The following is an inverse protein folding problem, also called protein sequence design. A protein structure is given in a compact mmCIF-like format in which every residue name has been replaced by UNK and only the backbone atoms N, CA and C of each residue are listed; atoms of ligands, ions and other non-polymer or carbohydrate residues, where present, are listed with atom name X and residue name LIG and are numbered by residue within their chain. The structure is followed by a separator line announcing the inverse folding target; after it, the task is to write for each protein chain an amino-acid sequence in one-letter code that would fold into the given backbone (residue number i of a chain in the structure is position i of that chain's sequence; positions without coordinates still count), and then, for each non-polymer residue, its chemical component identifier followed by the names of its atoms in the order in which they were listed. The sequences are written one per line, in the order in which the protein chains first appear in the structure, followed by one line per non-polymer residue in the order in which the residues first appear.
data_IF_295676551451
#
_entry.id   IF_295676551451
#
_cell.length_a   1.000
_cell.length_b   1.000
_cell.length_c   1.000
_cell.angle_alpha   90.00
_cell.angle_beta   90.00
_cell.angle_gamma   90.00
#
_symmetry.space_group_name_H-M   'P 1'
#
loop_
_entity.id
_entity.type
_entity.pdbx_description
1 polymer ?
#
# COMPACT_ATOMS: atom_id res chain seq x y z
N UNK A 1 -4.23 -21.37 7.67
CA UNK A 1 -3.41 -21.10 6.72
C UNK A 1 -2.59 -20.78 7.85
N UNK A 2 -1.74 -21.52 8.39
CA UNK A 2 -0.76 -21.12 9.85
C UNK A 2 0.41 -20.32 9.48
N UNK A 3 0.60 -19.35 9.32
CA UNK A 3 1.82 -18.57 8.94
C UNK A 3 2.74 -18.68 10.21
N UNK A 4 3.13 -19.81 10.80
CA UNK A 4 3.81 -20.19 11.99
C UNK A 4 5.68 -19.18 11.81
N UNK A 5 5.93 -19.05 10.68
CA UNK A 5 7.33 -17.94 10.89
C UNK A 5 6.90 -16.69 11.08
N UNK A 6 6.12 -15.91 11.37
CA UNK A 6 6.03 -14.44 11.53
C UNK A 6 6.38 -13.87 12.28
N UNK A 7 6.04 -14.77 13.57
CA UNK A 7 6.95 -14.34 15.16
C UNK A 7 7.72 -15.04 15.62
N UNK A 8 8.43 -14.48 16.34
CA UNK A 8 9.67 -15.27 17.31
C UNK A 8 10.16 -14.53 18.58
N UNK A 9 10.77 -14.90 19.31
CA UNK A 9 11.11 -14.02 20.85
C UNK A 9 12.27 -13.46 20.67
N UNK A 10 12.45 -12.23 20.62
CA UNK A 10 13.65 -11.05 20.26
C UNK A 10 14.96 -11.52 20.75
N UNK A 11 15.26 -12.57 21.46
CA UNK A 11 16.44 -13.29 21.94
C UNK A 11 16.86 -14.93 21.33
N UNK A 12 15.87 -15.52 20.63
CA UNK A 12 15.81 -16.46 19.25
C UNK A 12 16.47 -15.80 18.40
N UNK A 13 17.88 -15.70 18.41
CA UNK A 13 18.63 -15.18 16.83
C UNK A 13 19.61 -16.07 16.58
N UNK A 14 19.92 -16.72 15.80
CA UNK A 14 20.82 -17.41 15.18
C UNK A 14 21.57 -16.61 14.03
N UNK A 15 23.04 -16.88 13.63
CA UNK A 15 23.54 -16.42 12.98
C UNK A 15 23.15 -16.94 11.15
N UNK A 16 23.22 -16.17 10.48
CA UNK A 16 22.62 -17.17 9.16
C UNK A 16 23.24 -16.07 8.01
N UNK A 17 24.24 -16.47 7.24
CA UNK A 17 24.47 -15.80 6.38
C UNK A 17 25.42 -13.80 6.42
N UNK A 18 26.08 -14.21 7.99
CA UNK A 18 26.72 -13.02 8.66
C UNK A 18 25.73 -12.50 9.42
N UNK A 19 24.47 -12.25 9.30
CA UNK A 19 23.72 -11.50 10.24
C UNK A 19 23.20 -12.56 11.05
N UNK A 20 22.79 -12.08 12.18
CA UNK A 20 22.04 -12.07 12.87
C UNK A 20 20.22 -12.13 12.67
N UNK A 21 19.29 -13.19 12.85
CA UNK A 21 17.85 -13.56 12.37
C UNK A 21 17.13 -13.99 13.68
N UNK A 22 16.05 -14.29 13.53
CA UNK A 22 14.87 -14.89 13.84
C UNK A 22 15.03 -16.63 13.56
N UNK A 23 15.39 -17.45 14.31
CA UNK A 23 15.20 -18.73 14.52
C UNK A 23 14.60 -19.46 13.61
N UNK A 24 13.08 -19.11 13.87
CA UNK A 24 11.89 -19.18 12.85
C UNK A 24 12.08 -18.94 11.31
N UNK A 25 12.78 -17.53 11.32
CA UNK A 25 12.78 -17.03 10.36
C UNK A 25 14.34 -18.00 9.45
N UNK A 26 15.07 -18.01 10.17
CA UNK A 26 16.42 -18.77 9.16
C UNK A 26 15.80 -20.32 9.00
N UNK A 27 14.82 -21.19 9.86
CA UNK A 27 14.42 -21.89 8.84
C UNK A 27 13.67 -22.41 7.82
N UNK A 28 13.21 -21.48 7.72
CA UNK A 28 12.18 -20.77 6.15
C UNK A 28 13.53 -20.52 5.15
N UNK A 29 13.96 -19.67 5.28
CA UNK A 29 15.66 -19.43 4.36
C UNK A 29 16.26 -20.56 3.94
N UNK A 30 16.10 -21.42 5.15
CA UNK A 30 17.22 -22.93 4.89
C UNK A 30 16.43 -23.47 3.98
N UNK A 31 15.15 -24.11 4.22
CA UNK A 31 14.63 -24.36 3.11
C UNK A 31 14.24 -23.95 1.68
N UNK A 32 14.12 -22.11 1.47
CA UNK A 32 14.52 -21.62 0.23
C UNK A 32 15.93 -21.97 0.15
N UNK A 33 16.78 -21.94 0.42
CA UNK A 33 18.05 -22.30 0.08
C UNK A 33 17.92 -23.57 -0.41
N UNK A 34 17.30 -24.78 0.04
CA UNK A 34 17.68 -26.07 -0.31
C UNK A 34 16.70 -26.42 -1.75
N UNK A 35 15.56 -25.35 -2.14
CA UNK A 35 14.59 -25.73 -3.15
C UNK A 35 15.00 -24.50 -3.91
N UNK A 36 16.46 -24.01 -4.12
CA UNK A 36 16.96 -23.12 -4.84
C UNK A 36 15.92 -21.62 -5.37
N UNK A 37 14.72 -21.27 -4.21
CA UNK A 37 14.15 -20.31 -3.77
C UNK A 37 14.62 -19.09 -3.94
N UNK A 38 14.75 -17.87 -4.91
CA UNK A 38 15.87 -16.62 -4.33
C UNK A 38 15.17 -15.99 -3.65
N UNK A 39 15.43 -15.03 -2.64
CA UNK A 39 15.02 -14.50 -1.94
C UNK A 39 16.51 -13.02 -1.26
N UNK A 40 16.12 -11.95 -1.21
CA UNK A 40 16.66 -10.87 -0.89
C UNK A 40 16.61 -10.75 0.32
N UNK A 41 17.98 -10.34 0.86
CA UNK A 41 18.29 -9.55 2.61
C UNK A 41 17.39 -8.70 2.68
N UNK A 42 17.17 -7.74 2.15
CA UNK A 42 16.06 -6.89 2.34
C UNK A 42 15.12 -6.82 2.63
N UNK A 43 14.22 -7.88 1.75
CA UNK A 43 12.69 -8.52 2.50
C UNK A 43 13.08 -9.65 3.75
N UNK A 44 13.85 -9.38 4.31
CA UNK A 44 14.42 -10.24 5.26
C UNK A 44 14.64 -9.74 7.24
N UNK A 45 13.78 -8.30 6.76
CA UNK A 45 14.24 -7.57 8.23
C UNK A 45 13.13 -7.94 9.32
N UNK A 46 13.99 -7.94 10.61
CA UNK A 46 13.01 -8.64 11.40
C UNK A 46 12.78 -7.05 12.52
N UNK A 47 11.75 -7.10 13.20
CA UNK A 47 11.35 -6.37 14.55
C UNK A 47 10.27 -5.69 14.76
N UNK A 48 10.24 -4.40 16.18
CA UNK A 48 8.43 -4.66 15.87
C UNK A 48 7.66 -3.82 15.41
N UNK A 49 8.48 -2.90 13.95
CA UNK A 49 8.32 -2.05 13.30
C UNK A 49 9.24 -2.28 12.04
N UNK A 50 8.18 -2.75 10.67
CA UNK A 50 9.17 -3.01 9.51
C UNK A 50 7.77 -2.22 8.51
N UNK A 51 8.63 -2.19 7.12
CA UNK A 51 7.96 -1.71 6.21
C UNK A 51 7.83 -2.82 4.98
N UNK A 52 6.63 -3.51 5.40
CA UNK A 52 5.70 -4.24 4.67
C UNK A 52 4.73 -3.82 3.26
N UNK A 53 5.43 -4.54 2.21
CA UNK A 53 4.94 -3.76 1.06
C UNK A 53 4.71 -2.68 0.80
N UNK A 54 5.57 -1.89 1.11
CA UNK A 54 5.63 0.03 0.98
C UNK A 54 5.06 0.55 2.62
N UNK A 55 4.43 -0.10 3.35
CA UNK A 55 3.19 0.68 4.98
C UNK A 55 4.19 0.17 5.85
N UNK A 56 4.59 1.21 6.72
CA UNK A 56 4.80 0.78 8.01
C UNK A 56 3.91 0.35 8.64
N UNK A 57 4.39 -1.14 9.17
CA UNK A 57 3.92 -1.97 10.09
C UNK A 57 4.02 -2.33 11.92
N UNK A 58 3.44 -1.59 12.59
CA UNK A 58 3.65 -1.70 14.12
C UNK A 58 3.32 -2.69 15.13
N UNK A 59 3.55 -3.37 15.54
CA UNK A 59 2.95 -4.34 15.73
C UNK A 59 2.65 -4.62 17.55
N UNK A 60 3.30 -3.33 17.89
CA UNK A 60 3.06 -2.71 19.73
C UNK A 60 1.97 -2.37 19.52
N UNK A 61 1.96 -1.13 18.51
CA UNK A 61 0.55 -0.48 18.81
C UNK A 61 -0.42 -0.88 18.00
N UNK A 62 0.21 -2.37 16.87
CA UNK A 62 -1.09 -2.73 16.12
C UNK A 62 -1.42 -1.54 15.02
N UNK A 63 -0.83 -1.13 14.44
CA UNK A 63 -1.33 0.10 13.44
C UNK A 63 0.39 0.30 12.35
N UNK A 64 -0.50 0.59 10.99
CA UNK A 64 -0.36 0.34 9.75
C UNK A 64 0.15 1.80 9.20
N UNK A 65 0.70 2.27 8.37
CA UNK A 65 0.39 3.61 8.35
C UNK A 65 1.54 3.45 7.07
N UNK A 66 1.13 5.00 6.03
CA UNK A 66 2.11 5.29 5.15
C UNK A 66 2.97 6.07 5.55
N UNK A 67 4.22 6.35 4.64
CA UNK A 67 4.87 7.17 4.81
C UNK A 67 4.49 8.57 4.55
N UNK A 68 4.79 9.95 5.55
CA UNK A 68 4.77 11.07 4.82
C UNK A 68 5.33 11.50 3.26
N UNK A 69 6.22 10.88 3.12
CA UNK A 69 6.49 10.91 1.44
C UNK A 69 5.19 10.53 0.18
N UNK A 70 4.80 9.28 1.09
CA UNK A 70 3.78 8.45 -0.01
C UNK A 70 2.44 8.83 0.16
N UNK A 71 2.12 10.01 1.32
CA UNK A 71 1.20 10.61 1.22
C UNK A 71 1.33 12.08 0.58
N UNK A 72 2.19 12.49 0.50
CA UNK A 72 2.56 13.26 -0.40
C UNK A 72 2.81 13.29 -1.62
N UNK A 73 3.21 12.14 -1.98
CA UNK A 73 3.22 11.97 -3.52
C UNK A 73 1.55 11.38 -4.18
N UNK A 74 0.39 10.48 -3.57
CA UNK A 74 -0.98 10.09 -3.18
C UNK A 74 -1.34 12.37 -3.85
N UNK A 75 -0.95 13.03 -3.20
CA UNK A 75 -1.62 14.51 -3.20
C UNK A 75 -1.13 15.21 -4.56
N UNK A 76 0.32 14.89 -4.57
CA UNK A 76 0.97 15.48 -6.27
C UNK A 76 0.27 14.65 -7.19
N UNK A 77 -0.09 13.40 -7.18
CA UNK A 77 -0.40 12.76 -8.31
C UNK A 77 -2.11 12.96 -8.16
N UNK A 78 -3.21 12.98 -7.24
CA UNK A 78 -4.20 13.37 -7.74
C UNK A 78 -4.59 14.76 -8.15
N UNK A 79 -3.68 15.78 -7.74
CA UNK A 79 -3.62 17.06 -8.39
C UNK A 79 -3.10 17.03 -9.64
N UNK A 80 -2.02 16.25 -9.96
CA UNK A 80 -1.55 16.51 -11.48
C UNK A 80 -2.52 15.92 -12.54
N UNK A 81 -3.24 14.40 -11.66
CA UNK A 81 -4.30 13.81 -12.70
C UNK A 81 -5.81 14.92 -13.08
N UNK A 82 -6.22 15.38 -11.91
CA UNK A 82 -7.33 16.67 -11.94
C UNK A 82 -6.48 17.59 -12.77
N UNK A 83 -4.92 18.16 -12.88
CA UNK A 83 -4.98 19.36 -13.71
C UNK A 83 -4.69 18.88 -14.98
N UNK A 84 -5.12 17.50 -15.48
CA UNK A 84 -4.89 17.66 -16.94
C UNK A 84 -4.96 18.21 -17.95
N UNK A 85 -4.60 18.69 -18.64
CA UNK A 85 -4.84 19.58 -19.67
C UNK A 85 -5.94 18.84 -20.90
N UNK A 86 -6.94 20.02 -20.99
CA UNK A 86 -8.47 19.52 -21.30
C UNK A 86 -9.62 18.81 -20.87
N UNK A 87 -8.67 18.60 -19.41
CA UNK A 87 -9.60 17.58 -18.51
C UNK A 87 -9.74 16.61 -18.86
N UNK A 88 -9.46 16.09 -19.72
CA UNK A 88 -9.52 14.72 -20.42
C UNK A 88 -8.54 13.82 -20.18
N UNK A 89 -7.76 13.45 -18.89
CA UNK A 89 -6.63 12.14 -18.80
C UNK A 89 -7.39 10.67 -20.02
N UNK A 90 -6.17 10.60 -20.55
CA UNK A 90 -6.26 8.98 -21.15
C UNK A 90 -6.61 7.73 -20.23
N UNK A 91 -7.18 7.11 -20.67
CA UNK A 91 -7.81 5.83 -19.65
C UNK A 91 -6.61 5.24 -19.11
N UNK A 92 -5.23 5.24 -19.50
CA UNK A 92 -4.54 4.68 -18.66
C UNK A 92 -3.99 5.50 -17.58
N UNK A 93 -4.24 6.86 -17.52
CA UNK A 93 -3.50 7.77 -16.07
C UNK A 93 -5.08 7.55 -15.54
N UNK A 94 -6.58 7.23 -15.64
CA UNK A 94 -7.05 6.81 -14.41
C UNK A 94 -6.85 5.47 -14.00
N UNK A 95 -6.16 4.78 -15.00
CA UNK A 95 -6.16 2.97 -14.48
C UNK A 95 -5.06 3.26 -13.43
N UNK A 96 -3.98 3.73 -13.61
CA UNK A 96 -3.32 4.44 -12.63
C UNK A 96 -3.48 5.05 -11.47
N UNK A 97 -3.87 6.32 -11.26
CA UNK A 97 -4.44 6.68 -10.19
C UNK A 97 -5.38 5.40 -9.37
N UNK A 98 -6.32 4.96 -10.25
CA UNK A 98 -6.82 3.69 -9.29
C UNK A 98 -6.12 3.39 -8.80
N UNK A 99 -5.36 2.53 -9.78
CA UNK A 99 -4.49 1.29 -8.81
C UNK A 99 -3.70 2.14 -7.34
N UNK A 100 -2.88 2.81 -7.22
CA UNK A 100 -2.46 3.24 -6.98
C UNK A 100 -3.49 4.28 -5.39
N UNK A 101 -4.53 4.61 -5.78
CA UNK A 101 -5.18 5.09 -4.75
C UNK A 101 -5.83 3.32 -3.55
N UNK A 102 -6.08 2.54 -4.81
CA UNK A 102 -6.70 1.19 -4.09
C UNK A 102 -5.45 0.74 -3.32
N UNK A 103 -4.28 0.81 -3.83
CA UNK A 103 -2.93 0.27 -2.60
C UNK A 103 -2.96 1.27 -1.31
N UNK A 104 -3.46 2.51 -1.36
CA UNK A 104 -3.53 3.24 -0.35
C UNK A 104 -4.70 3.16 0.62
N UNK A 105 -5.45 2.74 -0.08
CA UNK A 105 -7.25 2.15 0.91
C UNK A 105 -6.84 1.12 2.18
N UNK A 106 -5.59 0.52 1.76
CA UNK A 106 -5.64 -0.28 2.92
C UNK A 106 -5.03 0.92 4.25
N UNK A 107 -4.48 1.26 4.21
CA UNK A 107 -4.00 2.16 5.25
C UNK A 107 -5.54 2.70 5.95
N UNK A 108 -6.23 3.76 4.14
CA UNK A 108 -7.44 4.85 4.71
C UNK A 108 -8.49 4.26 4.38
N UNK A 109 -9.26 3.02 4.83
CA UNK A 109 -10.54 2.44 3.93
C UNK A 109 -11.41 2.97 3.97
N UNK A 110 -11.49 4.40 4.45
CA UNK A 110 -12.30 5.45 4.85
C UNK A 110 -12.54 6.05 3.62
N UNK A 111 -11.51 6.42 2.98
CA UNK A 111 -11.36 6.82 1.58
C UNK A 111 -11.95 5.98 0.85
N UNK A 112 -12.83 5.09 0.60
CA UNK A 112 -13.36 3.84 -0.66
C UNK A 112 -14.19 4.67 -1.24
N UNK A 113 -15.58 5.43 -0.34
CA UNK A 113 -16.30 5.89 -1.54
C UNK A 113 -15.64 6.98 -2.72
N UNK A 114 -14.69 7.46 -2.65
CA UNK A 114 -13.94 8.36 -3.63
C UNK A 114 -13.81 7.73 -5.13
N UNK A 115 -13.23 6.42 -4.92
CA UNK A 115 -12.51 5.50 -5.73
C UNK A 115 -13.95 4.97 -6.81
N UNK A 116 -15.39 4.86 -6.32
CA UNK A 116 -16.21 4.44 -6.80
C UNK A 116 -16.43 4.98 -8.07
N UNK A 117 -16.41 6.53 -8.04
CA UNK A 117 -16.53 7.74 -9.50
C UNK A 117 -15.29 7.24 -10.35
N UNK A 118 -14.57 7.16 -9.99
CA UNK A 118 -12.84 6.37 -10.96
C UNK A 118 -13.70 5.46 -11.87
N UNK A 119 -13.87 4.24 -10.99
CA UNK A 119 -14.33 3.07 -11.41
C UNK A 119 -15.70 3.08 -12.49
N UNK A 120 -16.54 3.92 -12.34
CA UNK A 120 -17.53 4.29 -12.83
C UNK A 120 -17.49 4.56 -13.93
N UNK A 121 -16.62 5.86 -14.18
CA UNK A 121 -15.62 6.61 -15.64
C UNK A 121 -14.95 5.59 -16.33
N UNK A 122 -14.50 5.06 -15.76
CA UNK A 122 -13.85 3.53 -16.57
C UNK A 122 -13.87 2.56 -16.99
N UNK A 123 -15.74 2.03 -16.36
CA UNK A 123 -16.38 1.32 -17.08
C UNK A 123 -16.79 1.13 -18.75
N UNK A 124 -16.45 -0.21 -19.23
CA UNK A 124 -16.71 -0.20 -20.39
C UNK A 124 -15.77 0.24 -21.48
N UNK A 125 -14.77 1.18 -20.97
CA UNK A 125 -13.73 2.09 -21.89
C UNK A 125 -12.43 1.03 -22.10
N UNK A 126 -11.90 0.63 -23.08
CA UNK A 126 -11.10 -0.32 -23.96
C UNK A 126 -9.70 0.76 -23.98
N UNK A 127 -9.80 1.47 -24.49
CA UNK A 127 -9.09 2.46 -25.37
C UNK A 127 -8.21 2.94 -24.61
N UNK A 128 -6.98 2.60 -24.19
CA UNK A 128 -6.38 3.43 -23.76
C UNK A 128 -5.81 4.34 -23.69
N UNK A 129 -5.51 5.11 -24.30
CA UNK A 129 -5.51 6.21 -24.91
C UNK A 129 -6.38 7.16 -25.43
N UNK A 130 -7.90 6.57 -24.54
CA UNK A 130 -8.91 7.30 -25.47
C UNK A 130 -9.10 8.85 -24.03
N UNK A 131 -9.18 9.04 -24.34
CA UNK A 131 -10.08 10.50 -23.45
C UNK A 131 -11.10 10.83 -22.91
N UNK A 132 -11.01 10.47 -21.46
CA UNK A 132 -12.21 10.55 -20.89
C UNK A 132 -12.35 11.79 -20.16
N UNK A 133 -13.76 12.62 -19.90
CA UNK A 133 -13.77 13.68 -19.21
C UNK A 133 -13.90 13.66 -18.14
N UNK A 134 -13.33 14.46 -16.98
CA UNK A 134 -13.07 14.78 -15.75
C UNK A 134 -14.77 15.19 -15.58
N UNK A 135 -15.79 15.22 -14.46
CA UNK A 135 -16.79 15.93 -14.49
C UNK A 135 -16.75 16.35 -12.68
N UNK A 136 -17.70 17.10 -12.37
CA UNK A 136 -17.69 18.10 -10.75
C UNK A 136 -17.57 16.65 -9.78
N UNK A 137 -17.87 15.89 -9.65
CA UNK A 137 -18.17 14.99 -8.75
C UNK A 137 -16.65 13.76 -8.72
N UNK A 138 -16.33 13.52 -9.94
CA UNK A 138 -14.55 13.37 -9.66
C UNK A 138 -13.70 14.06 -9.12
N UNK A 139 -13.50 15.30 -9.58
CA UNK A 139 -12.87 16.63 -8.79
C UNK A 139 -13.34 16.50 -7.33
N UNK A 140 -14.77 16.51 -7.08
CA UNK A 140 -15.41 17.34 -5.39
C UNK A 140 -14.70 15.83 -5.00
N UNK A 141 -14.51 14.35 -5.58
CA UNK A 141 -14.10 12.96 -4.43
C UNK A 141 -12.92 12.96 -4.23
N UNK A 142 -11.77 13.47 -5.32
CA UNK A 142 -10.58 13.35 -5.52
C UNK A 142 -10.18 14.54 -4.12
N UNK A 143 -10.38 15.82 -4.68
CA UNK A 143 -10.25 16.68 -3.14
C UNK A 143 -10.73 15.96 -1.97
N UNK A 144 -12.09 15.65 -1.63
CA UNK A 144 -12.24 14.64 -0.34
C UNK A 144 -11.36 13.72 -0.36
N UNK A 145 -10.87 12.68 -1.13
CA UNK A 145 -9.63 11.80 -0.79
C UNK A 145 -8.16 12.26 -0.46
N UNK A 146 -8.19 13.55 -0.91
CA UNK A 146 -6.91 14.65 -0.16
C UNK A 146 -7.13 14.79 0.83
N UNK A 147 -8.08 15.55 1.50
CA UNK A 147 -8.46 15.75 2.57
C UNK A 147 -8.51 14.62 4.11
N UNK A 148 -9.01 13.15 3.11
CA UNK A 148 -8.61 12.29 4.35
C UNK A 148 -7.54 11.81 4.54
N UNK A 149 -6.62 12.33 3.30
CA UNK A 149 -5.16 11.78 3.51
C UNK A 149 -4.37 12.28 4.33
N UNK A 150 -4.40 13.35 4.21
CA UNK A 150 -3.91 14.28 5.04
C UNK A 150 -3.99 14.14 6.72
N UNK A 151 -5.28 14.17 6.88
CA UNK A 151 -5.44 13.47 8.36
C UNK A 151 -5.13 12.16 8.85
N UNK A 152 -5.06 10.99 7.57
CA UNK A 152 -5.07 9.84 7.97
C UNK A 152 -3.20 9.46 8.34
N UNK A 153 -2.45 10.36 8.14
CA UNK A 153 -1.07 10.77 9.00
C UNK A 153 -0.82 9.88 9.85
N UNK A 154 -1.94 9.82 10.86
CA UNK A 154 -1.87 9.35 12.49
C UNK A 154 -2.65 7.74 12.01
N UNK A 155 -1.48 6.71 12.19
CA UNK A 155 -1.93 5.32 12.68
C UNK A 155 -3.22 5.00 12.44
N UNK A 156 -3.80 4.18 11.13
CA UNK A 156 -5.11 3.51 11.16
C UNK A 156 -4.54 2.23 12.13
N UNK A 157 -5.22 2.45 13.72
CA UNK A 157 -5.12 0.97 13.95
C UNK A 157 -5.76 -0.32 13.39
N UNK A 158 -5.43 -1.04 14.04
CA UNK A 158 -5.97 -2.28 13.55
C UNK A 158 -6.93 -2.75 14.64
N UNK A 159 -7.83 -2.12 14.77
CA UNK A 159 -9.02 -2.55 15.28
C UNK A 159 -9.63 -3.65 14.66
N UNK A 160 -9.17 -4.98 15.94
CA UNK A 160 -9.75 -6.30 15.14
C UNK A 160 -10.34 -6.37 14.31
N UNK A 161 -10.55 -7.05 13.21
CA UNK A 161 -11.31 -7.91 12.52
C UNK A 161 -11.19 -8.69 12.71
N UNK A 162 -12.51 -8.98 13.46
CA UNK A 162 -12.67 -10.42 14.20
C UNK A 162 -13.35 -11.08 12.88
N UNK A 163 -12.63 -12.19 12.45
CA UNK A 163 -12.78 -13.66 11.88
C UNK A 163 -12.95 -14.79 12.63
#
# INVERSE_FOLDING_TARGET
MDDYYGWDYNRNLVLFHGRRRPCRQVQLLILWDYIDCPWGVAKQDHGHQLKIIGFWVDIVVGSIALSPESISLIIVDINRFLDTEDRRPPLIDWQKLGGYLNWALNVMPWARPALACLYNKMRGKVLRNGRIPLNATVHERMHWFIDVAKVSTFASQMLSLQW
#
